data_IF_299496478578
#
_entry.id   IF_299496478578
#
_cell.length_a   1.000
_cell.length_b   1.000
_cell.length_c   1.000
_cell.angle_alpha   90.00
_cell.angle_beta   90.00
_cell.angle_gamma   90.00
#
_symmetry.space_group_name_H-M   'P 1'
#
loop_
_entity.id
_entity.type
_entity.pdbx_description
1 polymer ?
#
# COMPACT_ATOMS: atom_id res chain seq x y z
N UNK A 1 -4.49 18.48 46.44
CA UNK A 1 -3.62 19.43 47.52
C UNK A 1 -3.02 19.71 45.92
N UNK A 2 -3.75 20.41 45.05
CA UNK A 2 -2.79 21.17 43.70
C UNK A 2 -2.27 22.43 43.92
N UNK A 3 -0.37 21.65 43.85
CA UNK A 3 -0.20 23.98 44.12
C UNK A 3 -0.60 24.40 43.48
N UNK A 4 -0.42 25.80 43.64
CA UNK A 4 -0.80 26.74 42.66
C UNK A 4 0.38 26.59 41.50
N UNK A 5 0.11 26.40 40.30
CA UNK A 5 0.95 26.38 39.10
C UNK A 5 1.45 27.66 38.56
N UNK A 6 2.64 27.94 38.66
CA UNK A 6 3.41 29.22 37.99
C UNK A 6 2.64 29.60 36.43
N UNK A 7 2.11 30.73 36.39
CA UNK A 7 1.69 31.13 34.79
C UNK A 7 2.91 30.81 33.57
N UNK A 8 3.86 30.65 33.78
CA UNK A 8 4.79 30.48 32.84
C UNK A 8 4.72 28.73 32.88
N UNK A 9 4.94 28.15 34.02
CA UNK A 9 4.93 26.50 34.03
C UNK A 9 3.47 26.32 33.19
N UNK A 10 1.94 26.86 33.33
CA UNK A 10 0.87 26.74 32.98
C UNK A 10 1.24 27.01 31.24
N UNK A 11 1.99 27.84 30.94
CA UNK A 11 2.10 28.60 29.45
C UNK A 11 2.73 27.35 28.95
N UNK A 12 3.79 26.88 29.07
CA UNK A 12 5.07 25.93 28.86
C UNK A 12 4.20 24.46 28.58
N UNK A 13 3.54 24.25 29.82
CA UNK A 13 2.44 23.24 29.26
C UNK A 13 1.90 23.30 28.50
N UNK A 14 0.37 24.28 27.92
CA UNK A 14 -0.08 24.79 27.39
C UNK A 14 0.41 24.71 25.48
N UNK A 15 1.77 25.07 25.96
CA UNK A 15 2.54 25.65 24.63
C UNK A 15 2.71 23.91 23.78
N UNK A 16 3.81 23.17 24.85
CA UNK A 16 3.86 21.65 24.14
C UNK A 16 2.84 21.27 24.46
N UNK A 17 2.00 21.37 24.68
CA UNK A 17 0.60 20.46 24.38
C UNK A 17 -0.02 20.99 23.05
N UNK A 18 -0.15 22.13 22.43
CA UNK A 18 -0.32 22.63 21.51
C UNK A 18 0.18 22.13 20.48
N UNK A 19 2.25 22.35 20.35
CA UNK A 19 3.28 21.76 19.86
C UNK A 19 2.59 20.24 19.13
N UNK A 20 2.93 19.64 20.21
CA UNK A 20 2.37 18.00 19.95
C UNK A 20 0.68 17.67 19.51
N UNK A 21 -0.24 18.40 19.57
CA UNK A 21 -1.00 18.54 18.52
C UNK A 21 -0.95 18.51 17.28
N UNK A 22 -0.32 19.68 17.47
CA UNK A 22 -0.35 20.26 15.55
C UNK A 22 0.95 18.77 14.97
N UNK A 23 1.92 18.68 15.95
CA UNK A 23 3.48 17.49 15.57
C UNK A 23 1.89 16.62 15.01
N UNK A 24 0.58 15.86 15.79
CA UNK A 24 0.26 14.62 15.71
C UNK A 24 -0.86 14.81 14.28
N UNK A 25 -1.07 15.63 13.89
CA UNK A 25 -2.18 16.08 12.91
C UNK A 25 -1.26 16.14 11.87
N UNK A 26 -0.08 16.95 12.06
CA UNK A 26 0.58 16.71 10.60
C UNK A 26 1.22 15.49 9.88
N UNK A 27 2.11 14.84 10.97
CA UNK A 27 2.32 13.63 11.03
C UNK A 27 1.34 12.53 10.53
N UNK A 28 -0.57 12.72 10.79
CA UNK A 28 -1.06 12.03 10.38
C UNK A 28 -1.80 12.00 9.07
N UNK A 29 -1.74 13.57 8.50
CA UNK A 29 -2.39 14.23 7.47
C UNK A 29 -1.03 13.72 6.23
N UNK A 30 -0.19 13.53 6.72
CA UNK A 30 1.18 13.66 6.33
C UNK A 30 1.49 11.89 5.58
N UNK A 31 1.16 10.83 6.76
CA UNK A 31 0.91 9.50 6.14
C UNK A 31 -0.27 9.43 5.78
N UNK A 32 -1.22 9.82 5.62
CA UNK A 32 -2.64 9.71 4.43
C UNK A 32 -2.15 10.26 2.82
N UNK A 33 -1.62 10.89 3.33
CA UNK A 33 -1.16 11.80 1.85
C UNK A 33 -0.24 10.63 1.24
N UNK A 34 0.60 10.22 1.53
CA UNK A 34 1.39 9.86 1.20
C UNK A 34 1.34 8.10 0.83
N UNK A 35 0.16 7.49 1.37
CA UNK A 35 -0.42 6.43 1.20
C UNK A 35 -1.73 6.42 0.10
N UNK A 36 -1.74 7.52 0.09
CA UNK A 36 -3.21 8.03 -1.25
C UNK A 36 -2.93 7.59 -2.48
N UNK A 37 -3.81 6.74 -3.22
CA UNK A 37 -3.53 6.57 -4.88
C UNK A 37 -3.01 7.39 -5.78
N UNK A 38 -3.38 8.43 -5.17
CA UNK A 38 -3.06 9.33 -5.86
C UNK A 38 -1.26 10.14 -5.59
N UNK A 39 -1.05 9.66 -4.60
CA UNK A 39 0.31 9.71 -4.65
C UNK A 39 1.14 8.79 -5.14
N UNK A 40 0.83 7.56 -5.19
CA UNK A 40 1.49 6.59 -6.01
C UNK A 40 1.40 6.87 -7.26
N UNK A 41 0.24 7.43 -8.04
CA UNK A 41 -0.10 7.97 -9.24
C UNK A 41 0.83 9.03 -9.87
N UNK A 42 1.28 9.65 -8.60
CA UNK A 42 2.43 10.58 -9.19
C UNK A 42 3.94 10.08 -9.25
N UNK A 43 4.06 8.49 -9.20
CA UNK A 43 5.58 8.40 -9.71
C UNK A 43 5.17 7.52 -10.68
N UNK A 44 4.17 6.35 -10.33
CA UNK A 44 3.68 5.35 -11.28
C UNK A 44 2.58 5.53 -12.05
N UNK A 45 2.96 6.78 -13.09
CA UNK A 45 2.33 7.69 -13.94
C UNK A 45 2.23 6.52 -15.59
N UNK A 46 1.88 5.41 -15.77
CA UNK A 46 1.86 5.40 -16.88
C UNK A 46 0.76 5.39 -17.43
N UNK A 47 0.75 5.73 -18.62
CA UNK A 47 -0.90 6.38 -19.54
C UNK A 47 -1.80 5.52 -19.71
N UNK A 48 -1.49 3.94 -19.80
CA UNK A 48 -2.51 2.93 -20.25
C UNK A 48 -2.72 2.56 -18.59
N UNK A 49 -2.08 2.41 -18.34
CA UNK A 49 -2.36 2.19 -16.29
C UNK A 49 -3.88 2.56 -15.87
N UNK A 50 -4.23 4.06 -16.19
CA UNK A 50 -5.72 4.10 -15.75
C UNK A 50 -6.41 3.57 -16.55
N UNK A 51 -6.37 3.43 -18.19
CA UNK A 51 -7.27 3.18 -18.53
C UNK A 51 -7.44 1.11 -18.70
N UNK A 52 -6.28 0.64 -18.63
CA UNK A 52 -6.40 -0.95 -18.00
C UNK A 52 -6.45 -1.30 -17.15
N UNK A 53 -6.52 -0.73 -16.22
CA UNK A 53 -6.44 -0.77 -14.36
C UNK A 53 -8.13 -0.64 -13.92
N UNK A 54 -8.69 0.81 -14.67
CA UNK A 54 -9.89 1.10 -13.69
C UNK A 54 -10.94 0.16 -14.68
N UNK A 55 -10.75 -0.77 -15.35
CA UNK A 55 -11.34 -1.83 -16.34
C UNK A 55 -11.13 -2.71 -15.41
N UNK A 56 -10.82 -3.51 -14.42
CA UNK A 56 -10.64 -4.34 -13.64
C UNK A 56 -10.94 -4.53 -12.31
N UNK A 57 -10.84 -5.60 -11.43
CA UNK A 57 -12.14 -5.65 -10.48
C UNK A 57 -11.57 -5.01 -9.53
N UNK A 58 -10.55 -4.94 -9.04
CA UNK A 58 -9.83 -4.28 -7.53
C UNK A 58 -9.33 -2.59 -7.88
N UNK A 59 -10.12 -2.36 -8.75
CA UNK A 59 -9.93 -0.80 -9.38
C UNK A 59 -10.38 0.16 -8.26
N UNK A 60 -11.56 -0.60 -7.57
CA UNK A 60 -11.95 1.03 -6.04
C UNK A 60 -11.38 0.26 -5.38
N UNK A 61 -10.20 -0.72 -5.00
CA UNK A 61 -9.84 -1.10 -3.76
C UNK A 61 -8.41 0.05 -3.98
N UNK A 62 -7.87 0.68 -2.80
CA UNK A 62 -6.62 1.58 -2.53
C UNK A 62 -5.72 0.78 -2.64
N UNK A 63 -4.54 1.01 -3.47
CA UNK A 63 -2.99 0.71 -3.45
C UNK A 63 -2.72 -0.35 -2.22
N UNK A 64 -2.81 0.71 -1.11
CA UNK A 64 -2.22 -0.06 -0.22
C UNK A 64 -2.90 -0.70 0.81
N UNK A 65 -3.95 -1.23 0.28
CA UNK A 65 -4.88 -2.60 1.00
C UNK A 65 -4.06 -3.72 0.53
N UNK A 66 -3.42 -3.67 -1.07
CA UNK A 66 -2.70 -4.72 -1.08
C UNK A 66 -1.13 -4.31 -0.70
N UNK A 67 -1.02 -3.55 -1.01
CA UNK A 67 0.98 -3.23 -0.85
C UNK A 67 1.43 -3.00 0.36
N UNK A 68 0.59 -2.66 1.90
CA UNK A 68 1.09 -2.80 2.67
C UNK A 68 2.10 -3.78 2.92
N UNK A 69 2.81 -3.37 3.98
CA UNK A 69 3.67 -4.53 5.04
C UNK A 69 3.51 -3.50 6.12
N UNK A 70 2.78 -2.73 6.45
CA UNK A 70 2.59 -1.96 7.37
C UNK A 70 3.07 -0.63 8.10
N UNK A 71 2.22 0.34 8.74
CA UNK A 71 2.67 1.39 8.96
C UNK A 71 3.86 1.98 8.87
N UNK A 72 4.80 1.25 9.60
CA UNK A 72 6.37 1.65 10.12
C UNK A 72 7.20 1.35 8.79
N UNK A 73 7.11 0.20 8.35
CA UNK A 73 8.11 -0.47 6.90
C UNK A 73 7.34 0.29 5.91
N UNK A 74 6.44 0.52 5.30
CA UNK A 74 5.89 1.01 3.87
C UNK A 74 6.56 2.55 4.56
N UNK A 75 6.99 3.54 5.43
CA UNK A 75 7.06 4.58 5.90
C UNK A 75 8.36 4.47 5.52
N UNK A 76 9.15 3.85 6.43
CA UNK A 76 10.92 3.52 5.86
C UNK A 76 11.31 3.32 4.83
N UNK A 77 10.96 2.36 4.31
CA UNK A 77 11.24 1.61 3.13
C UNK A 77 10.17 2.43 1.78
N UNK A 78 9.44 3.38 1.69
CA UNK A 78 9.27 4.30 0.82
C UNK A 78 9.74 5.39 1.20
N UNK A 79 10.71 5.82 1.60
CA UNK A 79 11.05 7.04 2.14
C UNK A 79 12.67 6.78 1.03
N UNK A 80 13.24 5.56 1.43
CA UNK A 80 14.30 5.62 1.02
C UNK A 80 14.03 5.56 -0.72
N UNK A 81 12.78 4.51 -1.17
CA UNK A 81 13.06 4.38 -2.74
C UNK A 81 11.99 5.79 -3.14
N UNK A 82 11.50 6.52 -2.94
CA UNK A 82 11.07 7.56 -2.90
C UNK A 82 12.53 8.64 -3.29
N UNK A 83 13.57 8.32 -2.61
CA UNK A 83 14.95 9.34 -2.26
C UNK A 83 15.28 8.55 -3.73
N UNK A 84 15.95 7.26 -3.82
CA UNK A 84 16.04 6.98 -4.72
C UNK A 84 15.98 7.11 -6.18
N UNK A 85 14.29 7.58 -6.55
CA UNK A 85 12.86 7.55 -7.17
C UNK A 85 13.92 9.45 -7.75
N UNK A 86 13.61 9.89 -6.92
CA UNK A 86 14.15 11.29 -6.71
C UNK A 86 15.58 11.53 -7.66
N UNK A 87 16.47 10.84 -6.87
CA UNK A 87 17.98 10.44 -7.81
C UNK A 87 18.68 10.27 -8.71
N UNK A 88 17.26 9.83 -9.55
CA UNK A 88 17.39 9.16 -10.57
C UNK A 88 18.01 7.39 -11.02
N UNK A 89 18.09 6.96 -9.38
CA UNK A 89 18.82 5.36 -9.06
C UNK A 89 17.98 4.51 -9.28
N UNK A 90 16.55 4.63 -9.49
CA UNK A 90 15.27 3.35 -9.52
C UNK A 90 13.99 4.21 -10.84
N UNK A 91 13.83 3.48 -11.47
CA UNK A 91 12.38 3.99 -12.18
C UNK A 91 11.29 3.29 -11.74
N UNK A 92 10.33 4.43 -11.60
CA UNK A 92 9.16 3.77 -10.59
C UNK A 92 8.21 3.28 -11.85
N UNK A 93 8.55 3.38 -13.23
CA UNK A 93 7.54 3.13 -14.49
C UNK A 93 8.57 1.63 -14.85
N UNK A 94 9.53 0.97 -14.72
CA UNK A 94 9.82 -0.04 -14.68
C UNK A 94 9.01 -1.33 -14.31
N UNK A 95 7.92 -2.00 -14.89
CA UNK A 95 6.83 -2.54 -14.72
C UNK A 95 7.30 -4.19 -14.54
N UNK A 96 8.09 -4.63 -15.07
CA UNK A 96 9.06 -5.97 -15.05
C UNK A 96 9.68 -6.29 -14.12
N UNK A 97 10.22 -5.36 -13.44
CA UNK A 97 11.60 -5.05 -12.70
C UNK A 97 10.07 -5.44 -11.18
N UNK A 98 8.92 -4.34 -11.10
CA UNK A 98 8.27 -4.20 -10.01
C UNK A 98 7.21 -5.41 -9.57
N UNK A 99 6.31 -5.78 -10.95
CA UNK A 99 5.91 -7.32 -10.67
C UNK A 99 6.54 -8.18 -9.80
N UNK A 100 8.10 -8.51 -10.45
CA UNK A 100 8.56 -9.83 -9.55
C UNK A 100 8.60 -9.52 -8.28
N UNK A 101 8.10 -8.76 -7.59
CA UNK A 101 8.11 -8.34 -6.22
C UNK A 101 6.93 -8.87 -5.56
N UNK A 102 5.86 -9.15 -5.96
CA UNK A 102 4.57 -9.62 -5.42
C UNK A 102 3.90 -9.09 -4.43
N UNK A 103 2.57 -9.49 -3.93
CA UNK A 103 1.83 -9.01 -2.97
C UNK A 103 2.15 -10.32 -1.99
N UNK A 104 2.11 -10.06 -0.74
CA UNK A 104 1.62 -11.06 0.12
C UNK A 104 0.33 -11.90 0.59
N UNK A 105 -0.26 -13.01 0.35
CA UNK A 105 -1.19 -13.58 0.49
C UNK A 105 -1.93 -13.51 1.47
N UNK A 106 -1.52 -12.80 2.65
CA UNK A 106 -2.52 -12.12 3.65
C UNK A 106 -3.03 -11.12 3.58
N UNK A 107 -2.73 -10.42 2.25
CA UNK A 107 -3.49 -9.12 1.63
C UNK A 107 -5.01 -9.79 1.07
N UNK A 108 -4.50 -10.67 -0.26
CA UNK A 108 -5.80 -11.22 -0.72
C UNK A 108 -6.69 -11.59 0.49
N UNK A 109 -6.76 -12.44 1.39
CA UNK A 109 -6.65 -13.19 2.26
C UNK A 109 -7.59 -12.37 3.29
N UNK A 110 -7.20 -11.12 3.29
CA UNK A 110 -8.14 -9.95 4.38
C UNK A 110 -9.31 -9.92 3.96
N UNK A 111 -9.68 -10.12 2.45
CA UNK A 111 -11.42 -10.29 2.04
C UNK A 111 -11.33 -11.01 1.61
N UNK A 112 -10.57 -12.52 0.28
CA UNK A 112 -10.85 -13.56 0.15
C UNK A 112 -10.66 -14.68 0.99
N UNK A 113 -12.03 -14.79 1.80
CA UNK A 113 -11.88 -16.17 2.88
C UNK A 113 -11.98 -17.60 1.73
N UNK A 114 -11.38 -18.51 1.61
CA UNK A 114 -11.32 -19.72 0.98
C UNK A 114 -11.82 -20.85 1.52
N UNK A 115 -12.36 -20.43 3.22
CA UNK A 115 -13.02 -21.68 3.87
C UNK A 115 -14.24 -21.46 3.73
N UNK A 116 -15.17 -20.74 2.62
CA UNK A 116 -16.83 -20.72 2.48
C UNK A 116 -17.35 -21.89 2.28
N UNK A 117 -17.88 -22.50 2.73
CA UNK A 117 -18.62 -24.06 2.28
C UNK A 117 -19.81 -23.67 1.28
N UNK A 118 -19.86 -22.82 0.52
CA UNK A 118 -20.68 -22.39 -0.75
C UNK A 118 -20.48 -22.10 -1.94
N UNK A 119 -19.13 -22.86 -2.22
CA UNK A 119 -18.34 -22.86 -3.20
C UNK A 119 -18.42 -23.91 -4.12
N UNK A 120 -18.61 -23.91 -5.43
CA UNK A 120 -18.35 -25.15 -6.39
C UNK A 120 -17.52 -26.08 -6.58
N UNK A 121 -17.14 -27.47 -6.47
CA UNK A 121 -16.47 -28.21 -6.37
C UNK A 121 -14.75 -27.60 -7.35
N UNK A 122 -15.75 -27.35 -8.64
CA UNK A 122 -14.35 -26.82 -9.30
C UNK A 122 -13.49 -26.02 -8.70
N UNK A 123 -14.03 -24.68 -8.32
CA UNK A 123 -13.42 -23.66 -7.00
C UNK A 123 -12.66 -24.21 -6.17
N UNK A 124 -13.30 -25.63 -5.17
CA UNK A 124 -12.65 -26.26 -4.10
C UNK A 124 -11.24 -26.68 -4.62
N UNK A 125 -11.63 -27.84 -5.51
CA UNK A 125 -10.36 -28.57 -6.66
C UNK A 125 -9.13 -27.58 -6.75
N UNK A 126 -9.35 -26.68 -7.30
CA UNK A 126 -8.56 -25.12 -7.80
C UNK A 126 -7.63 -24.79 -6.96
N UNK A 127 -8.64 -24.58 -5.94
CA UNK A 127 -8.03 -24.00 -4.42
C UNK A 127 -6.61 -24.95 -3.57
N UNK A 128 -7.56 -26.18 -3.73
CA UNK A 128 -6.81 -27.13 -3.21
C UNK A 128 -5.17 -27.47 -3.67
N UNK A 129 -4.75 -27.06 -4.78
CA UNK A 129 -3.31 -27.54 -5.70
C UNK A 129 -2.98 -26.00 -4.68
N UNK A 130 -3.14 -24.93 -4.73
CA UNK A 130 -2.41 -23.96 -4.22
C UNK A 130 -1.41 -24.64 -2.70
N UNK A 131 -2.59 -25.56 -1.70
CA UNK A 131 -1.70 -26.06 -0.64
C UNK A 131 -1.02 -27.27 -0.59
N UNK A 132 -1.08 -28.05 -1.54
CA UNK A 132 -0.62 -28.99 -2.08
C UNK A 132 0.79 -28.51 -2.46
N UNK A 133 1.10 -27.42 -3.21
CA UNK A 133 2.33 -27.17 -4.13
C UNK A 133 3.06 -25.88 -3.70
N UNK A 134 2.66 -25.39 -2.48
CA UNK A 134 3.19 -24.02 -1.43
C UNK A 134 3.20 -22.45 -2.81
N UNK A 135 1.90 -22.64 -3.49
CA UNK A 135 2.15 -21.53 -4.23
C UNK A 135 1.33 -20.23 -3.48
N UNK A 136 1.62 -19.40 -4.53
CA UNK A 136 1.12 -17.83 -3.88
C UNK A 136 -0.14 -18.13 -4.72
N UNK A 137 -0.90 -16.64 -3.86
CA UNK A 137 -2.58 -16.39 -4.83
C UNK A 137 -1.44 -15.95 -6.14
N UNK A 138 -0.82 -14.87 -6.34
CA UNK A 138 -0.11 -14.14 -7.45
C UNK A 138 0.35 -15.03 -8.57
N UNK A 139 0.79 -16.80 -8.15
CA UNK A 139 1.13 -17.34 -9.06
C UNK A 139 0.08 -18.03 -10.32
N UNK A 140 -1.22 -17.43 -9.46
CA UNK A 140 -2.38 -17.87 -10.39
C UNK A 140 -3.71 -16.63 -10.61
N UNK A 141 -3.25 -15.72 -10.04
CA UNK A 141 -3.95 -14.45 -9.82
C UNK A 141 -2.91 -13.16 -10.53
N UNK A 142 -2.41 -13.27 -11.50
CA UNK A 142 -1.25 -12.72 -12.00
C UNK A 142 -1.27 -11.13 -11.77
N UNK A 143 -0.30 -10.10 -11.66
CA UNK A 143 -0.07 -8.81 -11.65
C UNK A 143 -1.02 -8.06 -12.71
N UNK A 144 -0.86 -8.72 -13.92
CA UNK A 144 -1.70 -7.96 -14.99
C UNK A 144 -3.27 -8.53 -15.33
N UNK A 145 -3.59 -9.21 -14.55
CA UNK A 145 -5.18 -9.60 -13.99
C UNK A 145 -5.52 -8.58 -13.12
N UNK A 146 -4.82 -7.81 -12.36
CA UNK A 146 -4.64 -7.09 -11.13
C UNK A 146 -4.64 -5.48 -11.98
N UNK A 147 -3.47 -4.79 -12.39
CA UNK A 147 -2.96 -4.09 -13.27
C UNK A 147 -3.32 -3.91 -14.29
N UNK A 148 -3.83 -4.81 -15.12
CA UNK A 148 -3.64 -4.45 -15.80
C UNK A 148 -2.00 -5.05 -17.76
N UNK A 149 -2.32 -5.31 -18.46
CA UNK A 149 -0.99 -4.95 -19.08
C UNK A 149 -0.22 -3.86 -19.28
N UNK A 150 0.40 -3.24 -18.43
CA UNK A 150 1.58 -1.97 -18.22
C UNK A 150 2.81 -2.15 -19.36
N UNK A 151 2.73 -1.85 -20.20
CA UNK A 151 4.20 -1.92 -20.90
C UNK A 151 4.97 -1.13 -19.81
N UNK A 152 6.42 -1.32 -20.15
CA UNK A 152 7.97 -1.33 -19.99
C UNK A 152 7.75 0.48 -20.49
N UNK A 153 7.98 0.54 -20.10
CA UNK A 153 8.21 2.56 -20.47
C UNK A 153 9.92 3.01 -20.32
N UNK A 154 10.48 2.09 -19.57
CA UNK A 154 12.14 2.29 -19.49
C UNK A 154 12.65 2.44 -20.95
N UNK A 155 13.39 3.87 -20.66
CA UNK A 155 13.80 4.33 -22.13
C UNK A 155 15.82 4.37 -21.66
#
# INVERSE_FOLDING_TARGET
MFKKINKKLSLIILGSIFVGIVLAVVTNQGVKATSSDGFCLSCHDAPEFVEQFEARSHAEVSCIDCHTKGLVQDKVEGTKKAFSTLAGQIDPNNYDELVSKGVSDDKCLSCHNLDNDNRSDAFLSGHAIYAENNLSCTDCHDGPSIHGYLRDYSN
#
